data_IF_928981979158
#
_entry.id   IF_928981979158
#
_cell.length_a   1.000
_cell.length_b   1.000
_cell.length_c   1.000
_cell.angle_alpha   90.00
_cell.angle_beta   90.00
_cell.angle_gamma   90.00
#
_symmetry.space_group_name_H-M   'P 1'
#
loop_
_entity.id
_entity.type
_entity.pdbx_description
1 polymer ?
#
# COMPACT_ATOMS: atom_id res chain seq x y z
N UNK A 1 13.41 9.27 10.71
CA UNK A 1 12.19 9.01 10.44
C UNK A 1 12.25 7.85 9.44
N UNK A 2 11.26 7.27 9.64
CA UNK A 2 11.02 5.85 9.33
C UNK A 2 9.87 5.70 8.11
N UNK A 3 10.16 5.21 6.98
CA UNK A 3 8.48 4.80 6.14
C UNK A 3 7.78 4.00 6.66
N UNK A 4 6.61 3.78 6.57
CA UNK A 4 5.78 2.92 7.60
C UNK A 4 4.54 2.54 6.46
N UNK A 5 3.51 2.10 6.32
CA UNK A 5 2.50 1.76 5.90
C UNK A 5 1.38 1.30 7.23
N UNK A 6 0.18 2.20 6.96
CA UNK A 6 -1.15 1.93 7.43
C UNK A 6 -2.16 0.79 6.93
N UNK A 7 -2.98 0.24 7.86
CA UNK A 7 -3.48 -0.96 7.43
C UNK A 7 -4.54 -0.45 6.04
N UNK A 8 -4.61 1.01 5.66
CA UNK A 8 -5.56 0.91 4.62
C UNK A 8 -4.54 1.24 3.31
N UNK A 9 -3.11 0.32 3.51
CA UNK A 9 -2.19 0.67 2.23
C UNK A 9 -1.82 2.08 2.18
N UNK A 10 -2.03 2.94 3.10
CA UNK A 10 -1.39 4.43 2.73
C UNK A 10 -0.32 4.07 3.34
N UNK A 11 1.02 4.85 2.60
CA UNK A 11 2.32 5.45 3.31
C UNK A 11 2.07 6.47 4.22
N UNK A 12 2.87 6.77 4.98
CA UNK A 12 2.90 7.47 6.23
C UNK A 12 5.09 7.75 6.60
N UNK A 13 5.41 8.73 7.11
CA UNK A 13 6.27 9.17 8.27
C UNK A 13 6.15 8.24 9.66
N UNK A 14 6.33 7.44 9.80
CA UNK A 14 7.11 7.38 11.55
C UNK A 14 8.21 7.81 12.42
N UNK A 15 8.01 8.33 13.50
CA UNK A 15 9.15 8.38 14.31
C UNK A 15 9.82 7.02 14.84
N UNK A 16 9.16 6.06 15.50
CA UNK A 16 9.37 4.84 15.61
C UNK A 16 8.95 3.67 14.87
N UNK A 17 10.08 3.02 15.13
CA UNK A 17 10.24 1.57 13.95
C UNK A 17 8.86 0.44 14.49
N UNK A 18 8.41 0.30 13.96
CA UNK A 18 7.38 -0.60 14.26
C UNK A 18 6.98 -1.72 13.29
N UNK A 19 6.33 -2.87 13.43
CA UNK A 19 6.19 -3.77 12.23
C UNK A 19 5.51 -3.09 10.97
N UNK A 20 4.66 -1.75 11.31
CA UNK A 20 4.18 -1.14 9.44
C UNK A 20 5.35 -0.55 9.15
N UNK A 21 6.49 -0.13 9.72
CA UNK A 21 7.81 -0.08 8.56
C UNK A 21 8.72 -0.88 7.96
N UNK A 22 7.97 -2.16 7.86
CA UNK A 22 8.71 -3.01 7.68
C UNK A 22 7.90 -3.58 6.36
N UNK A 23 8.82 -3.75 5.05
CA UNK A 23 8.18 -4.30 3.86
C UNK A 23 8.87 -5.60 3.42
N UNK A 24 8.67 -6.32 2.23
CA UNK A 24 8.82 -7.39 1.50
C UNK A 24 9.50 -6.73 0.03
N UNK A 25 10.75 -6.41 0.03
CA UNK A 25 10.81 -6.23 -1.33
C UNK A 25 11.36 -7.39 -2.15
N UNK A 26 10.81 -7.19 -3.45
CA UNK A 26 10.90 -8.41 -4.46
C UNK A 26 11.19 -7.90 -5.60
N UNK A 27 12.15 -8.17 -6.29
CA UNK A 27 13.01 -7.78 -7.55
C UNK A 27 12.15 -8.87 -8.63
N UNK A 28 11.68 -7.39 -9.43
CA UNK A 28 10.77 -7.93 -10.65
C UNK A 28 11.86 -7.90 -11.72
N UNK A 29 11.46 -9.06 -13.09
CA UNK A 29 12.49 -8.87 -14.19
C UNK A 29 12.37 -7.99 -14.75
N UNK A 30 12.31 -7.00 -14.57
CA UNK A 30 12.47 -5.31 -14.95
C UNK A 30 13.70 -4.68 -14.38
N UNK A 31 14.23 -5.79 -13.93
CA UNK A 31 15.24 -5.14 -12.77
C UNK A 31 14.70 -3.85 -11.99
N UNK A 32 13.58 -3.47 -11.31
CA UNK A 32 12.95 -2.61 -11.00
C UNK A 32 12.49 -3.48 -9.02
N UNK A 33 12.33 -2.74 -8.01
CA UNK A 33 12.16 -3.65 -7.25
C UNK A 33 10.60 -2.70 -6.94
N UNK A 34 10.08 -3.86 -6.12
CA UNK A 34 8.41 -3.63 -5.75
C UNK A 34 8.31 -3.86 -4.19
N UNK A 35 8.10 -3.17 -3.20
CA UNK A 35 7.87 -3.28 -1.92
C UNK A 35 6.48 -3.96 -1.66
N UNK A 36 6.39 -4.58 -0.08
CA UNK A 36 4.86 -5.38 -0.50
C UNK A 36 4.66 -5.09 1.21
N UNK A 37 3.62 -4.52 1.72
CA UNK A 37 3.63 -4.66 3.87
C UNK A 37 3.66 -5.96 4.19
N UNK A 38 4.38 -6.06 4.98
CA UNK A 38 4.80 -7.82 5.76
C UNK A 38 3.14 -7.24 6.51
N UNK A 39 3.10 -6.89 7.55
CA UNK A 39 2.22 -6.97 8.08
C UNK A 39 0.92 -6.74 7.84
N UNK A 40 0.37 -6.47 6.30
CA UNK A 40 -0.93 -6.61 6.05
C UNK A 40 -1.17 -7.02 4.92
N UNK A 41 0.00 -7.53 4.23
CA UNK A 41 0.00 -8.59 3.11
C UNK A 41 -0.80 -9.73 3.84
N UNK A 42 -1.44 -10.65 3.11
CA UNK A 42 -1.90 -12.16 3.27
C UNK A 42 -2.00 -12.65 2.58
N UNK A 43 -2.43 -14.21 2.76
CA UNK A 43 -3.09 -15.05 1.60
C UNK A 43 -3.99 -14.61 0.47
N UNK A 44 -4.78 -13.43 1.00
CA UNK A 44 -6.05 -13.29 0.08
C UNK A 44 -5.66 -11.88 -0.79
N UNK A 45 -4.83 -10.87 0.17
CA UNK A 45 -4.36 -9.61 -0.76
C UNK A 45 -3.29 -9.32 -0.36
N UNK A 46 -2.33 -8.76 -1.29
CA UNK A 46 -1.27 -8.13 -1.07
C UNK A 46 -1.11 -6.60 -1.25
N UNK A 47 -0.62 -5.97 -0.05
CA UNK A 47 -0.69 -4.26 -0.27
C UNK A 47 0.62 -3.66 -1.04
N UNK A 48 0.92 -3.13 -1.95
CA UNK A 48 1.92 -2.62 -2.18
C UNK A 48 2.69 -1.04 -2.07
N UNK A 49 3.38 -0.71 -1.72
CA UNK A 49 3.61 0.34 -2.02
C UNK A 49 3.91 1.33 -2.96
N UNK A 50 3.25 2.24 -3.15
CA UNK A 50 2.56 3.22 -4.33
C UNK A 50 2.65 4.20 -4.31
N UNK A 51 2.64 5.26 -5.49
CA UNK A 51 2.88 6.56 -5.44
C UNK A 51 2.10 6.93 -7.12
N UNK A 52 1.64 8.34 -6.82
CA UNK A 52 0.70 8.76 -8.29
C UNK A 52 2.29 9.27 -8.95
N UNK A 53 1.86 9.49 -10.06
CA UNK A 53 2.98 10.64 -11.27
C UNK A 53 3.64 12.25 -10.87
N UNK A 54 2.52 12.39 -9.64
CA UNK A 54 2.78 13.54 -9.03
C UNK A 54 3.48 13.53 -7.23
N UNK A 55 3.90 12.29 -6.98
CA UNK A 55 4.68 12.22 -6.09
C UNK A 55 3.41 11.82 -4.75
N UNK A 56 2.14 12.07 -5.02
CA UNK A 56 1.05 11.67 -4.07
C UNK A 56 1.38 9.93 -3.43
N UNK A 57 0.80 9.63 -2.19
CA UNK A 57 1.00 8.37 -1.65
C UNK A 57 -0.43 7.91 -2.22
N UNK A 58 -0.45 6.94 -2.67
CA UNK A 58 -1.62 5.93 -3.31
C UNK A 58 -1.77 4.44 -2.30
N UNK A 59 -3.00 4.04 -2.50
CA UNK A 59 -2.85 2.95 -2.53
C UNK A 59 -2.93 1.86 -3.66
N UNK A 60 -2.32 1.01 -3.47
CA UNK A 60 -2.20 -0.45 -4.34
C UNK A 60 -2.53 -1.76 -3.14
N UNK A 61 -3.38 -2.20 -4.03
CA UNK A 61 -4.23 -3.43 -3.41
C UNK A 61 -4.01 -4.65 -4.26
N UNK A 62 -4.26 -5.94 -4.56
CA UNK A 62 -4.02 -6.67 -5.78
C UNK A 62 -4.46 -8.20 -5.04
N UNK A 63 -5.33 -9.21 -5.35
CA UNK A 63 -4.91 -10.61 -4.84
C UNK A 63 -3.57 -11.22 -5.11
N UNK A 64 -3.40 -11.86 -3.99
CA UNK A 64 -2.05 -13.08 -3.74
C UNK A 64 -1.96 -13.39 -5.17
N UNK A 65 -1.36 -13.77 -5.64
CA UNK A 65 -0.88 -14.59 -6.83
C UNK A 65 -1.21 -13.63 -8.13
N UNK A 66 -1.94 -13.07 -8.15
CA UNK A 66 -2.13 -11.83 -9.35
C UNK A 66 -0.77 -10.98 -10.04
N UNK A 67 -0.59 -10.74 -10.75
CA UNK A 67 0.25 -9.98 -11.40
C UNK A 67 -0.51 -8.29 -11.38
N UNK A 68 0.86 -7.41 -11.24
CA UNK A 68 0.07 -6.40 -10.85
C UNK A 68 -0.78 -5.30 -12.01
N UNK A 69 -0.04 -5.84 -13.11
CA UNK A 69 -0.39 -5.24 -14.31
C UNK A 69 -0.12 -3.40 -15.05
N UNK A 70 -1.26 -3.14 -14.74
CA UNK A 70 -1.36 -1.55 -15.31
C UNK A 70 -1.03 -0.62 -13.67
N UNK A 71 -1.13 -1.26 -12.39
CA UNK A 71 -0.79 -1.21 -11.19
C UNK A 71 0.84 -1.35 -10.95
N UNK A 72 1.76 -1.65 -11.57
CA UNK A 72 3.19 -2.22 -11.79
C UNK A 72 3.97 -0.50 -11.70
N UNK A 73 3.19 0.45 -12.34
CA UNK A 73 3.84 1.52 -12.72
C UNK A 73 3.70 2.68 -11.58
N UNK A 74 2.89 2.24 -10.70
CA UNK A 74 3.12 3.13 -9.41
C UNK A 74 3.71 2.62 -8.09
N UNK A 75 4.13 1.43 -8.49
CA UNK A 75 4.89 -0.04 -7.02
C UNK A 75 5.95 0.32 -7.62
N UNK A 76 6.86 0.71 -9.02
CA UNK A 76 8.51 0.28 -9.63
C UNK A 76 9.37 1.45 -8.75
N UNK A 77 10.00 0.77 -8.05
CA UNK A 77 11.17 1.52 -7.77
C UNK A 77 12.35 1.09 -8.05
N UNK A 78 13.14 2.39 -8.16
CA UNK A 78 14.61 2.05 -8.45
C UNK A 78 15.91 2.47 -7.57
N UNK A 79 16.31 1.48 -6.91
CA UNK A 79 17.12 1.95 -5.88
C UNK A 79 18.53 2.37 -6.85
N UNK A 80 18.78 3.94 -5.80
CA UNK A 80 20.19 4.67 -6.84
C UNK A 80 21.03 4.91 -5.61
N UNK A 81 22.51 4.93 -6.18
CA UNK A 81 23.48 5.21 -4.75
C UNK A 81 23.69 6.67 -4.84
N UNK A 82 23.81 6.98 -3.89
CA UNK A 82 24.30 8.31 -3.25
C UNK A 82 25.68 8.62 -3.36
N UNK A 83 26.57 9.78 -3.76
CA UNK A 83 27.90 9.74 -3.61
C UNK A 83 28.44 10.16 -1.95
N UNK A 84 29.21 9.76 -1.82
CA UNK A 84 29.51 10.37 -0.49
C UNK A 84 29.79 11.78 0.02
N UNK A 85 30.06 12.73 -0.71
CA UNK A 85 30.22 13.97 -1.02
C UNK A 85 28.48 14.57 -1.04
N UNK A 86 27.65 14.18 -1.03
CA UNK A 86 26.04 14.27 -1.41
C UNK A 86 25.69 13.69 -0.49
N UNK A 87 25.84 12.29 0.27
CA UNK A 87 25.22 11.96 1.72
C UNK A 87 25.63 12.95 2.57
N UNK A 88 26.68 13.65 2.97
CA UNK A 88 27.02 14.66 4.01
C UNK A 88 26.17 15.82 4.16
N UNK A 89 25.89 16.25 3.06
CA UNK A 89 24.90 17.80 3.04
C UNK A 89 23.48 16.98 3.33
N UNK A 90 22.80 16.11 3.30
CA UNK A 90 21.44 15.61 3.29
C UNK A 90 21.67 14.74 4.94
N UNK A 91 22.50 15.22 5.50
CA UNK A 91 22.09 14.11 7.11
C UNK A 91 22.26 15.64 8.33
N UNK A 92 22.26 16.56 8.05
CA UNK A 92 21.78 17.77 8.60
C UNK A 92 20.86 18.08 9.18
N UNK A 93 19.47 17.76 8.60
CA UNK A 93 18.46 18.19 9.04
C UNK A 93 17.62 17.57 10.36
N UNK A 94 18.57 18.24 11.11
CA UNK A 94 18.01 17.56 12.80
C UNK A 94 16.31 17.43 13.04
N UNK A 95 16.23 16.15 13.45
CA UNK A 95 15.00 16.41 14.08
C UNK A 95 14.45 17.33 14.72
N UNK A 96 13.80 18.69 14.41
CA UNK A 96 13.80 19.71 15.32
C UNK A 96 12.45 18.55 15.88
N UNK A 97 11.70 19.23 17.04
CA UNK A 97 11.00 18.81 17.86
C UNK A 97 9.90 19.15 17.54
N UNK A 98 9.47 18.44 16.54
CA UNK A 98 7.86 18.67 15.41
C UNK A 98 6.89 18.01 16.62
N UNK A 99 5.93 18.64 16.91
CA UNK A 99 4.86 17.67 18.28
C UNK A 99 4.75 16.62 17.08
N UNK A 100 4.59 15.59 18.27
CA UNK A 100 4.35 14.42 17.89
C UNK A 100 3.53 14.43 16.44
N UNK A 101 3.54 13.85 15.21
CA UNK A 101 2.67 14.20 14.02
C UNK A 101 1.38 13.32 15.08
N UNK A 102 0.70 14.22 15.05
CA UNK A 102 -1.27 13.46 15.43
C UNK A 102 -0.91 12.31 14.53
N UNK A 103 -1.51 10.79 14.71
CA UNK A 103 -1.66 10.13 14.01
C UNK A 103 -2.95 11.02 12.53
N UNK A 104 -1.91 10.33 11.80
CA UNK A 104 -3.40 10.92 10.92
C UNK A 104 -4.76 10.04 11.51
N UNK A 105 -5.49 10.50 11.71
CA UNK A 105 -7.01 9.85 12.34
C UNK A 105 -7.45 9.14 10.88
N UNK A 106 -7.23 8.03 11.16
CA UNK A 106 -7.23 6.71 10.03
C UNK A 106 -7.80 7.22 9.19
N UNK A 107 -7.78 7.27 7.73
CA UNK A 107 -8.86 7.82 6.97
C UNK A 107 -9.88 7.18 6.97
N UNK A 108 -10.52 7.53 7.24
CA UNK A 108 -11.69 5.93 8.06
C UNK A 108 -11.71 4.86 6.53
N UNK A 109 -11.15 3.82 7.39
CA UNK A 109 -10.44 2.84 5.85
C UNK A 109 -12.25 2.27 5.53
N UNK A 110 -13.07 2.93 4.66
CA UNK A 110 -14.11 2.63 4.18
C UNK A 110 -14.14 0.95 4.11
N UNK A 111 -13.24 0.40 5.05
CA UNK A 111 -13.98 -1.13 4.93
C UNK A 111 -15.57 -1.14 4.80
N UNK A 112 -15.52 -1.14 3.24
CA UNK A 112 -16.86 -1.51 2.96
C UNK A 112 -17.48 -2.50 3.50
N UNK A 113 -18.73 -1.66 4.23
CA UNK A 113 -19.52 -2.57 5.44
C UNK A 113 -20.23 -3.82 4.12
N UNK A 114 -19.83 -4.39 4.59
CA UNK A 114 -19.65 -6.17 3.23
C UNK A 114 -21.13 -5.92 3.26
N UNK A 115 -21.42 -5.05 1.78
CA UNK A 115 -22.88 -5.06 1.06
C UNK A 115 -23.91 -5.86 1.60
N UNK A 116 -25.13 -5.88 2.22
CA UNK A 116 -25.74 -6.92 3.09
C UNK A 116 -25.82 -8.25 1.69
N UNK A 117 -25.75 -9.11 1.39
CA UNK A 117 -26.34 -10.11 0.31
C UNK A 117 -27.27 -9.38 -0.46
N UNK A 118 -26.95 -9.55 -1.77
CA UNK A 118 -28.30 -9.64 -2.53
C UNK A 118 -29.26 -10.33 -2.54
N UNK A 119 -30.41 -10.38 -2.25
CA UNK A 119 -31.24 -11.64 -2.05
C UNK A 119 -31.74 -12.07 -3.55
N UNK A 120 -31.15 -13.27 -4.29
CA UNK A 120 -31.66 -13.72 -5.66
C UNK A 120 -33.26 -13.47 -5.87
N UNK A 121 -33.52 -12.74 -6.52
CA UNK A 121 -34.83 -13.10 -7.37
C UNK A 121 -35.54 -14.12 -7.65
N UNK A 122 -35.91 -15.26 -6.97
CA UNK A 122 -36.18 -16.59 -7.33
C UNK A 122 -37.13 -16.52 -9.09
N UNK A 123 -36.57 -17.15 -9.37
CA UNK A 123 -37.31 -17.16 -10.71
C UNK A 123 -38.58 -17.51 -10.95
N UNK A 124 -39.73 -17.10 -11.03
CA UNK A 124 -40.99 -18.16 -11.34
C UNK A 124 -41.06 -19.75 -11.74
N UNK A 125 -41.18 -20.67 -11.29
CA UNK A 125 -41.59 -21.49 -12.33
C UNK A 125 -42.66 -21.59 -13.18
N UNK A 126 -42.12 -22.15 -14.53
CA UNK A 126 -42.69 -21.80 -15.32
C UNK A 126 -43.87 -23.58 -15.68
N UNK A 127 -45.13 -22.73 -15.09
CA UNK A 127 -46.28 -23.90 -15.26
C UNK A 127 -46.64 -24.70 -16.39
N UNK A 128 -46.03 -26.06 -16.74
CA UNK A 128 -46.42 -26.41 -17.86
C UNK A 128 -48.13 -26.62 -17.84
N UNK A 129 -48.73 -27.07 -18.80
CA UNK A 129 -50.11 -27.72 -19.23
C UNK A 129 -50.88 -26.59 -19.93
N UNK A 130 -51.69 -26.55 -20.67
CA UNK A 130 -52.05 -28.08 -22.01
C UNK A 130 -52.22 -27.16 -23.34
#
# INVERSE_FOLDING_TARGET
MFLCMDMCGIPYSSREFTDECVFNEKIEQHSYNTYSSTKYSNAKRTLYLGMTRKGEARRVQVRTGTVLGRLSTFTRVLTQSVGAEEASTHGRTVCLHLPPPRHPRPPRCRLRARGRPRRRKKKPDEAAED
#
